data_IF_939304316191
#
_entry.id   IF_939304316191
#
_cell.length_a   1.000
_cell.length_b   1.000
_cell.length_c   1.000
_cell.angle_alpha   90.00
_cell.angle_beta   90.00
_cell.angle_gamma   90.00
#
_symmetry.space_group_name_H-M   'P 1'
#
loop_
_entity.id
_entity.type
_entity.pdbx_description
1 polymer ?
#
# COMPACT_ATOMS: atom_id res chain seq x y z
N UNK A 1 14.23 29.70 -2.65
CA UNK A 1 14.29 28.18 -3.21
C UNK A 1 15.85 27.57 -2.59
N UNK A 2 15.64 26.91 -1.25
CA UNK A 2 16.65 26.86 -0.52
C UNK A 2 17.49 25.62 -1.19
N UNK A 3 18.77 25.08 -1.57
CA UNK A 3 19.32 24.60 -2.41
C UNK A 3 19.84 23.19 -1.16
N UNK A 4 19.51 22.62 -1.95
CA UNK A 4 19.62 20.94 -1.07
C UNK A 4 21.14 20.56 -1.30
N UNK A 5 21.82 20.05 -0.02
CA UNK A 5 22.66 20.09 -0.12
C UNK A 5 22.99 18.04 -0.42
N UNK A 6 24.26 17.65 -0.18
CA UNK A 6 24.38 16.49 -0.58
C UNK A 6 24.12 15.65 0.35
N UNK A 7 24.08 16.22 1.16
CA UNK A 7 24.10 15.47 3.24
C UNK A 7 22.08 15.16 2.68
N UNK A 8 21.50 16.46 2.22
CA UNK A 8 20.21 16.23 2.70
C UNK A 8 19.63 15.25 1.57
N UNK A 9 20.69 14.70 0.44
CA UNK A 9 20.07 14.11 -0.34
C UNK A 9 19.98 12.83 0.04
N UNK A 10 21.45 12.41 0.55
CA UNK A 10 22.15 11.10 1.29
C UNK A 10 20.54 10.47 2.32
N UNK A 11 20.43 11.90 3.18
CA UNK A 11 19.63 11.33 4.00
C UNK A 11 18.23 11.11 3.35
N UNK A 12 17.37 12.18 2.42
CA UNK A 12 16.32 11.66 1.57
C UNK A 12 16.22 10.04 1.27
N UNK A 13 17.32 9.79 0.40
CA UNK A 13 17.37 8.38 -0.29
C UNK A 13 17.65 7.33 1.31
N UNK A 14 18.20 7.63 2.25
CA UNK A 14 18.24 6.75 3.56
C UNK A 14 16.74 6.74 4.00
N UNK A 15 16.10 7.50 4.16
CA UNK A 15 14.44 7.73 4.42
C UNK A 15 13.68 6.25 3.65
N UNK A 16 13.71 6.92 2.24
CA UNK A 16 13.28 6.19 1.30
C UNK A 16 13.44 4.84 1.13
N UNK A 17 14.72 4.32 1.52
CA UNK A 17 15.07 3.26 1.76
C UNK A 17 14.52 1.98 3.35
N UNK A 18 14.48 3.16 3.81
CA UNK A 18 13.81 2.74 5.13
C UNK A 18 12.30 2.37 5.05
N UNK A 19 11.71 3.02 4.71
CA UNK A 19 10.50 3.26 3.95
C UNK A 19 10.15 2.24 3.67
N UNK A 20 10.66 1.72 2.22
CA UNK A 20 10.72 0.33 1.72
C UNK A 20 10.27 -0.68 2.19
N UNK A 21 11.34 -0.78 3.21
CA UNK A 21 11.82 -1.88 3.85
C UNK A 21 10.74 -2.86 4.87
N UNK A 22 10.07 -0.78 5.72
CA UNK A 22 9.37 -1.18 6.60
C UNK A 22 8.01 -1.28 5.79
N UNK A 23 7.57 -1.19 4.79
CA UNK A 23 6.42 -1.52 3.84
C UNK A 23 6.23 -2.58 3.51
N UNK A 24 7.83 -3.51 2.98
CA UNK A 24 8.19 -5.02 2.69
C UNK A 24 7.61 -5.60 3.77
N UNK A 25 8.14 -5.67 5.32
CA UNK A 25 8.17 -6.20 6.21
C UNK A 25 6.85 -6.21 6.57
N UNK A 26 6.01 -5.29 5.92
CA UNK A 26 4.19 -5.21 6.31
C UNK A 26 3.25 -6.30 5.18
N UNK A 27 4.10 -6.22 4.12
CA UNK A 27 3.50 -6.91 2.77
C UNK A 27 3.79 -8.26 3.47
N UNK A 28 5.06 -8.05 4.09
CA UNK A 28 5.21 -9.97 4.51
C UNK A 28 4.45 -10.49 5.29
N UNK A 29 3.92 -9.88 6.63
CA UNK A 29 3.73 -10.23 7.76
C UNK A 29 2.15 -10.42 7.10
N UNK A 30 1.14 -9.22 6.19
CA UNK A 30 0.25 -9.24 5.39
C UNK A 30 0.11 -10.81 4.44
N UNK A 31 1.25 -11.31 3.91
CA UNK A 31 1.06 -12.21 3.22
C UNK A 31 1.05 -13.80 3.72
N UNK A 32 1.43 -13.29 5.16
CA UNK A 32 2.08 -14.87 6.17
C UNK A 32 0.67 -14.71 6.84
N UNK A 33 0.03 -14.17 6.88
CA UNK A 33 -1.34 -14.38 7.81
C UNK A 33 -2.04 -14.50 6.81
N UNK A 34 -2.32 -14.66 5.29
CA UNK A 34 -3.30 -14.70 4.37
C UNK A 34 -3.19 -16.67 4.86
N UNK A 35 -4.74 -17.19 4.46
CA UNK A 35 -4.28 -18.52 4.59
C UNK A 35 -4.62 -19.11 3.24
N UNK A 36 -3.29 -19.34 2.87
CA UNK A 36 -2.76 -20.60 1.25
C UNK A 36 -3.78 -21.31 1.30
N UNK A 37 -4.04 -21.34 -0.20
CA UNK A 37 -5.14 -22.44 -0.72
C UNK A 37 -5.95 -22.56 -0.09
N UNK A 38 -7.22 -21.25 0.97
CA UNK A 38 -8.40 -21.41 1.58
C UNK A 38 -9.02 -19.99 1.44
N UNK A 39 -8.52 -19.33 0.05
CA UNK A 39 -8.58 -17.93 0.05
C UNK A 39 -10.13 -18.22 0.37
N UNK A 40 -11.14 -18.90 -0.50
CA UNK A 40 -12.76 -18.63 -0.14
C UNK A 40 -13.06 -18.94 1.21
N UNK A 41 -12.02 -19.79 2.45
CA UNK A 41 -12.96 -20.11 3.57
C UNK A 41 -13.19 -18.52 4.30
N UNK A 42 -14.22 -18.47 4.53
CA UNK A 42 -14.49 -17.32 5.48
C UNK A 42 -13.91 -16.84 7.11
N UNK A 43 -14.12 -18.10 7.25
CA UNK A 43 -13.46 -17.95 8.60
C UNK A 43 -12.43 -18.10 9.16
N UNK A 44 -11.30 -18.58 8.44
CA UNK A 44 -9.92 -18.33 7.99
C UNK A 44 -9.15 -16.99 7.83
N UNK A 45 -10.59 -16.11 6.97
CA UNK A 45 -10.34 -14.99 6.18
C UNK A 45 -10.73 -13.85 7.48
N UNK A 46 -11.52 -14.60 8.26
CA UNK A 46 -12.04 -13.54 9.05
C UNK A 46 -10.97 -13.45 10.71
N UNK A 47 -10.50 -14.98 10.81
CA UNK A 47 -9.33 -14.82 12.18
C UNK A 47 -8.40 -14.30 10.77
N UNK A 48 -7.41 -14.17 10.07
CA UNK A 48 -6.63 -13.76 9.27
C UNK A 48 -6.79 -11.98 9.78
N UNK A 49 -7.65 -11.55 9.33
CA UNK A 49 -8.17 -9.64 9.39
C UNK A 49 -8.04 -9.74 11.09
N UNK A 50 -8.86 -10.48 12.09
CA UNK A 50 -8.44 -10.28 13.15
C UNK A 50 -7.30 -9.82 13.96
N UNK A 51 -6.09 -11.10 13.78
CA UNK A 51 -4.80 -11.43 13.82
C UNK A 51 -3.95 -9.96 13.81
N UNK A 52 -4.55 -9.54 12.31
CA UNK A 52 -3.79 -8.19 11.86
C UNK A 52 -4.23 -6.88 12.42
N UNK A 53 -5.36 -6.67 12.37
CA UNK A 53 -6.73 -5.54 13.18
C UNK A 53 -5.73 -4.73 13.92
N UNK A 54 -5.12 -4.70 15.13
CA UNK A 54 -4.23 -3.67 15.47
C UNK A 54 -3.18 -3.01 14.42
N UNK A 55 -2.63 -3.72 13.56
CA UNK A 55 -1.49 -3.34 12.19
C UNK A 55 -2.02 -2.27 11.60
N UNK A 56 -3.02 -2.63 10.99
CA UNK A 56 -3.81 -2.07 9.99
C UNK A 56 -3.56 -0.50 10.12
N UNK A 57 -3.81 0.77 11.03
CA UNK A 57 -4.17 1.48 11.27
C UNK A 57 -2.33 2.05 11.26
N UNK A 58 -1.45 1.91 11.98
CA UNK A 58 -0.01 2.16 11.47
C UNK A 58 0.53 1.39 10.09
N UNK A 59 -0.32 0.67 9.63
CA UNK A 59 0.15 -0.06 7.88
C UNK A 59 -0.42 1.36 6.91
N UNK A 60 -1.50 1.79 7.47
CA UNK A 60 -2.27 2.98 6.61
C UNK A 60 -1.47 4.28 6.92
N UNK A 61 -1.12 4.54 8.10
CA UNK A 61 -0.19 5.70 8.49
C UNK A 61 0.86 5.62 7.61
N UNK A 62 1.77 4.67 7.00
CA UNK A 62 3.09 4.22 6.76
C UNK A 62 2.67 4.43 4.97
N UNK A 63 1.52 4.40 4.80
CA UNK A 63 0.84 4.50 3.18
C UNK A 63 0.54 5.92 3.21
N UNK A 64 0.39 6.35 3.98
CA UNK A 64 0.18 8.05 3.53
C UNK A 64 1.44 9.13 4.20
N UNK A 65 2.13 8.60 5.01
CA UNK A 65 3.47 8.87 4.95
C UNK A 65 4.86 8.42 3.51
N UNK A 66 4.48 7.37 2.89
CA UNK A 66 5.02 7.21 1.50
C UNK A 66 4.31 8.37 0.19
N UNK A 67 3.16 8.61 0.63
CA UNK A 67 2.57 9.12 -0.72
C UNK A 67 2.95 10.20 -0.39
N UNK A 68 3.90 11.18 0.43
CA UNK A 68 4.19 12.60 0.41
C UNK A 68 4.96 12.96 -0.91
N UNK A 69 5.17 14.01 -1.53
CA UNK A 69 6.14 14.52 -2.10
C UNK A 69 7.05 15.55 -1.84
N UNK A 70 7.22 15.67 -0.09
CA UNK A 70 7.87 16.63 0.54
C UNK A 70 9.17 16.11 1.09
N UNK A 71 10.07 16.47 1.40
CA UNK A 71 10.87 17.19 0.36
C UNK A 71 11.26 16.54 -0.92
N UNK A 72 11.19 15.67 -1.27
CA UNK A 72 11.75 14.60 -2.03
C UNK A 72 10.31 13.64 -2.81
N UNK A 73 9.97 13.77 -3.89
CA UNK A 73 8.58 12.56 -4.39
C UNK A 73 9.35 10.87 -4.06
N UNK A 74 8.61 9.85 -3.72
CA UNK A 74 8.96 8.68 -3.35
C UNK A 74 9.54 7.83 -4.85
N UNK A 75 10.79 7.47 -4.36
CA UNK A 75 11.42 6.40 -5.58
C UNK A 75 10.54 5.75 -5.81
N UNK A 76 11.06 5.52 -7.64
CA UNK A 76 10.29 4.16 -8.18
C UNK A 76 9.80 2.62 -7.05
N UNK A 77 11.29 2.36 -6.45
CA UNK A 77 11.04 1.23 -5.62
C UNK A 77 10.12 1.52 -4.37
N UNK A 78 10.07 2.90 -4.02
CA UNK A 78 9.83 3.01 -2.70
C UNK A 78 7.83 2.83 -3.77
N UNK A 79 7.29 3.49 -4.94
CA UNK A 79 6.25 3.30 -5.19
C UNK A 79 5.56 2.18 -5.60
N UNK A 80 6.15 1.08 -6.14
CA UNK A 80 6.13 0.20 -6.12
C UNK A 80 6.12 -1.17 -4.62
N UNK A 81 6.64 -1.17 -4.12
CA UNK A 81 6.05 -1.71 -2.84
C UNK A 81 4.89 -1.03 -2.25
N UNK A 82 4.63 0.40 -2.11
CA UNK A 82 3.35 0.87 -1.55
C UNK A 82 2.61 0.62 -2.12
N UNK A 83 2.67 0.32 -3.15
CA UNK A 83 1.57 -0.07 -4.54
C UNK A 83 1.39 -1.87 -4.05
N UNK A 84 1.91 -2.16 -3.83
CA UNK A 84 1.97 -3.65 -3.29
C UNK A 84 0.94 -3.62 -2.41
N UNK A 85 1.88 -3.34 -0.89
CA UNK A 85 0.87 -3.61 0.10
C UNK A 85 -0.54 -2.53 -0.06
N UNK A 86 -0.98 -1.31 -0.74
CA UNK A 86 -2.46 -1.00 -0.77
C UNK A 86 -2.98 -1.92 -1.41
N UNK A 87 -2.45 -2.67 -2.31
CA UNK A 87 -3.51 -4.04 -3.44
C UNK A 87 -3.50 -5.00 -2.61
N UNK A 88 -2.97 -5.37 -1.70
CA UNK A 88 -2.69 -6.66 -0.46
C UNK A 88 -3.77 -6.05 0.58
N UNK A 89 -3.84 -4.82 1.03
CA UNK A 89 -4.73 -4.11 2.14
C UNK A 89 -5.94 -4.49 1.62
N UNK A 90 -6.13 -4.69 0.17
CA UNK A 90 -7.94 -3.89 -0.67
C UNK A 90 -7.91 -5.70 -0.59
N UNK A 91 -6.99 -7.01 -1.37
CA UNK A 91 -7.89 -8.15 -1.51
C UNK A 91 -8.03 -8.60 -0.14
N UNK A 92 -7.75 -8.24 1.18
CA UNK A 92 -7.92 -8.82 2.01
C UNK A 92 -9.00 -8.08 2.89
N UNK A 93 -9.17 -7.05 3.37
CA UNK A 93 -10.28 -6.28 3.61
C UNK A 93 -11.72 -6.02 3.04
N UNK A 94 -11.30 -5.45 1.16
CA UNK A 94 -12.35 -5.75 0.56
C UNK A 94 -12.97 -3.62 0.55
N UNK A 95 -14.04 -3.85 0.93
CA UNK A 95 -14.88 -2.05 0.81
C UNK A 95 -14.55 -1.65 2.08
N UNK A 96 -13.65 -2.73 3.34
CA UNK A 96 -13.81 -1.76 4.53
C UNK A 96 -12.37 -1.09 4.71
N UNK A 97 -11.49 -1.21 3.90
CA UNK A 97 -10.41 -0.39 4.00
C UNK A 97 -10.29 0.56 3.13
N UNK A 98 -11.52 1.07 2.12
CA UNK A 98 -11.67 1.53 1.26
C UNK A 98 -11.91 3.35 1.57
N UNK A 99 -12.55 3.68 2.74
CA UNK A 99 -12.39 4.83 2.90
C UNK A 99 -11.64 5.12 4.20
N UNK A 100 -10.07 4.63 4.05
CA UNK A 100 -8.92 5.24 4.58
C UNK A 100 -8.13 5.31 3.77
N UNK A 101 -8.51 4.32 1.95
CA UNK A 101 -7.03 4.60 1.02
C UNK A 101 -7.97 5.19 -0.27
N UNK A 102 -9.30 5.71 -0.05
CA UNK A 102 -9.26 6.00 -1.16
C UNK A 102 -9.65 7.79 -0.81
N UNK A 103 -8.29 8.10 -1.04
CA UNK A 103 -7.94 9.22 -0.89
C UNK A 103 -6.80 10.32 -2.13
N UNK A 104 -6.80 11.16 -2.16
CA UNK A 104 -5.77 11.99 -3.53
C UNK A 104 -4.25 11.70 -3.25
N UNK A 105 -3.86 11.21 -1.93
CA UNK A 105 -2.49 11.32 -1.98
C UNK A 105 -2.43 10.08 -2.40
N UNK A 106 -2.98 8.82 -2.25
CA UNK A 106 -2.66 7.28 -2.75
C UNK A 106 -3.27 6.95 -3.94
N UNK A 107 -4.11 8.05 -4.38
CA UNK A 107 -4.47 7.87 -6.35
C UNK A 107 -3.10 8.59 -6.87
N UNK A 108 -2.61 9.72 -6.33
CA UNK A 108 -1.56 10.53 -7.28
C UNK A 108 -0.40 9.44 -7.28
N UNK A 109 0.04 8.90 -5.94
CA UNK A 109 0.90 7.60 -5.92
C UNK A 109 0.73 6.51 -7.12
N UNK A 110 -0.66 5.51 -7.21
CA UNK A 110 -0.95 5.06 -8.22
C UNK A 110 -0.66 5.51 -9.56
N UNK A 111 -1.26 6.80 -9.69
CA UNK A 111 -1.17 7.31 -10.98
C UNK A 111 0.02 7.59 -11.51
N UNK A 112 1.39 7.62 -10.77
CA UNK A 112 2.60 8.04 -10.79
C UNK A 112 3.27 6.95 -11.17
N UNK A 113 2.93 5.47 -10.44
CA UNK A 113 3.29 4.01 -10.31
C UNK A 113 2.87 3.47 -12.09
N UNK A 114 1.73 3.87 -12.96
CA UNK A 114 1.29 3.47 -13.62
C UNK A 114 1.61 4.00 -14.86
N UNK A 115 2.18 5.36 -14.73
CA UNK A 115 3.33 5.97 -15.76
C UNK A 115 4.98 5.68 -15.67
N UNK A 116 5.01 4.56 -14.49
CA UNK A 116 6.41 4.21 -14.59
C UNK A 116 7.16 3.59 -15.63
N UNK A 117 8.25 3.85 -16.22
CA UNK A 117 9.06 3.32 -17.10
C UNK A 117 9.30 1.43 -16.75
N UNK A 118 9.94 1.34 -15.02
CA UNK A 118 9.93 0.43 -14.90
C UNK A 118 8.84 -0.68 -14.97
N UNK A 119 8.58 -1.68 -15.46
CA UNK A 119 8.07 -2.83 -15.99
C UNK A 119 7.43 -3.42 -14.25
N UNK A 120 7.85 -3.94 -13.50
CA UNK A 120 7.73 -4.19 -12.15
C UNK A 120 6.92 -2.78 -11.52
N UNK A 121 7.34 -1.80 -11.25
CA UNK A 121 5.77 -0.65 -10.62
C UNK A 121 4.85 -0.52 -11.38
N UNK A 122 5.47 -0.09 -12.73
CA UNK A 122 3.74 -0.35 -13.69
C UNK A 122 2.91 -1.52 -13.22
N UNK A 123 3.64 -2.83 -13.22
CA UNK A 123 2.58 -3.51 -13.17
C UNK A 123 1.15 -3.66 -11.83
N UNK A 124 2.06 -3.47 -10.71
CA UNK A 124 1.67 -3.67 -9.32
C UNK A 124 1.15 -2.29 -9.50
N UNK A 125 1.49 -1.32 -9.84
CA UNK A 125 0.41 0.14 -9.76
C UNK A 125 -0.85 -0.25 -10.41
N UNK A 126 -1.06 -0.97 -11.68
CA UNK A 126 -2.38 -0.80 -12.53
C UNK A 126 -2.82 -2.61 -11.50
N UNK A 127 -2.11 -3.31 -11.14
CA UNK A 127 -2.78 -4.60 -10.28
C UNK A 127 -3.44 -3.55 -9.08
N UNK A 128 -2.84 -3.20 -8.30
CA UNK A 128 -3.58 -2.18 -6.73
C UNK A 128 -4.64 -1.38 -7.39
N UNK A 129 -4.43 -0.51 -8.40
CA UNK A 129 -5.85 0.38 -8.92
C UNK A 129 -6.91 -0.56 -9.46
N UNK A 130 -6.56 -1.68 -9.57
CA UNK A 130 -7.78 -2.62 -10.67
C UNK A 130 -8.58 -3.03 -8.85
N UNK A 131 -8.34 -3.71 -8.22
CA UNK A 131 -8.35 -4.13 -7.00
C UNK A 131 -8.65 -2.93 -6.13
N UNK A 132 -8.10 -1.82 -5.96
CA UNK A 132 -9.29 -0.27 -5.30
C UNK A 132 -10.31 -0.35 -6.03
N UNK A 133 -10.63 -0.39 -7.67
CA UNK A 133 -11.94 -0.15 -8.45
C UNK A 133 -13.18 -1.27 -7.83
N UNK A 134 -12.65 -2.59 -7.85
CA UNK A 134 -13.23 -4.09 -7.89
C UNK A 134 -14.12 -3.64 -6.41
N UNK A 135 -13.41 -3.12 -5.17
CA UNK A 135 -13.72 -2.87 -4.39
C UNK A 135 -14.53 -1.41 -3.75
N UNK A 136 -14.00 -0.85 -4.70
CA UNK A 136 -15.30 0.23 -4.33
C UNK A 136 -16.48 -0.26 -4.98
N UNK A 137 -16.71 -0.88 -6.23
CA UNK A 137 -17.95 -1.30 -6.66
C UNK A 137 -18.62 -2.22 -6.13
N UNK A 138 -17.85 -3.01 -4.78
CA UNK A 138 -19.06 -4.09 -4.37
C UNK A 138 -19.98 -3.54 -3.45
N UNK A 139 -21.03 -3.84 -2.94
CA UNK A 139 -22.05 -3.90 -2.36
C UNK A 139 -21.18 -3.64 -0.78
N UNK A 140 -21.15 -2.54 0.07
CA UNK A 140 -21.15 -2.41 1.28
C UNK A 140 -21.65 -3.72 2.26
N UNK A 141 -20.83 -4.71 2.68
CA UNK A 141 -21.50 -5.70 2.83
C UNK A 141 -21.30 -5.60 4.72
N UNK A 142 -22.51 -5.24 4.62
CA UNK A 142 -23.42 -5.45 5.74
C UNK A 142 -23.20 -6.67 6.81
N UNK A 143 -22.08 -6.22 7.70
CA UNK A 143 -21.76 -7.30 8.58
C UNK A 143 -23.45 -7.35 9.72
N UNK A 144 -24.01 -8.51 9.24
CA UNK A 144 -24.60 -9.18 10.56
C UNK A 144 -24.31 -9.92 11.61
#
# INVERSE_FOLDING_TARGET
MTLMTTQDYDQVDYVDKLRENCVTAYTGILQGMRPAGSENDPEKLNQAKQSLSRFIQPMCEMIAKCCETHPVPPSDGLVATVAGLIGDLVVLYGNMIIPTLNNEKVSALLVRGRKSRTSKTKSVAVWATKEMRKAMAAPIATTS
#
